data_IF_091360004487
#
_entry.id   IF_091360004487
#
_cell.length_a   1.000
_cell.length_b   1.000
_cell.length_c   1.000
_cell.angle_alpha   90.00
_cell.angle_beta   90.00
_cell.angle_gamma   90.00
#
_symmetry.space_group_name_H-M   'P 1'
#
loop_
_entity.id
_entity.type
_entity.pdbx_description
1 polymer ?
#
# COMPACT_ATOMS: atom_id res chain seq x y z
N UNK A 1 24.31 -3.53 0.36
CA UNK A 1 24.73 -2.42 0.68
C UNK A 1 23.51 -1.33 0.61
N UNK A 2 22.61 -1.84 0.45
CA UNK A 2 20.97 -0.68 0.11
C UNK A 2 20.87 -0.66 1.92
N UNK A 3 20.72 -1.89 2.74
CA UNK A 3 20.05 -1.49 3.97
C UNK A 3 21.64 -0.73 4.88
N UNK A 4 22.46 -0.90 4.98
CA UNK A 4 23.64 0.13 5.42
C UNK A 4 23.65 1.41 5.51
N UNK A 5 22.93 1.52 4.22
CA UNK A 5 22.52 3.39 3.69
C UNK A 5 21.68 3.67 4.84
N UNK A 6 20.65 2.87 4.51
CA UNK A 6 19.06 3.39 5.04
C UNK A 6 19.31 3.63 6.73
N UNK A 7 20.30 2.68 7.81
CA UNK A 7 20.16 2.58 9.06
C UNK A 7 21.13 3.86 9.53
N UNK A 8 22.39 4.14 8.29
CA UNK A 8 22.70 5.42 8.87
C UNK A 8 22.00 6.76 8.14
N UNK A 9 21.27 6.90 7.47
CA UNK A 9 20.31 7.68 7.17
C UNK A 9 19.57 8.11 8.08
N UNK A 10 18.55 6.97 9.30
CA UNK A 10 17.79 6.86 10.05
C UNK A 10 18.26 7.68 11.14
N UNK A 11 20.10 7.24 11.22
CA UNK A 11 20.30 7.19 12.86
C UNK A 11 20.73 8.89 12.63
N UNK A 12 21.10 9.45 11.23
CA UNK A 12 20.64 10.79 11.26
C UNK A 12 19.92 11.72 11.58
N UNK A 13 19.02 11.10 10.81
CA UNK A 13 17.67 12.25 11.24
C UNK A 13 17.36 11.21 12.63
N UNK A 14 17.42 10.74 13.42
CA UNK A 14 16.78 10.41 14.95
C UNK A 14 18.07 10.90 15.89
N UNK A 15 18.99 11.70 15.17
CA UNK A 15 19.73 11.54 16.66
C UNK A 15 20.37 12.99 15.93
N UNK A 16 20.27 13.81 15.04
CA UNK A 16 20.77 14.69 14.76
C UNK A 16 20.15 15.57 14.35
N UNK A 17 18.73 15.27 13.93
CA UNK A 17 17.56 15.94 13.51
C UNK A 17 17.91 16.49 11.87
N UNK A 18 18.71 15.73 10.90
CA UNK A 18 19.17 16.22 9.64
C UNK A 18 18.47 15.76 8.41
N UNK A 19 17.48 17.10 8.38
CA UNK A 19 16.19 16.85 7.58
C UNK A 19 16.38 16.30 6.27
N UNK A 20 17.66 16.47 5.75
CA UNK A 20 18.45 16.08 3.96
C UNK A 20 18.36 14.94 4.34
N UNK A 21 18.85 14.27 5.23
CA UNK A 21 19.17 12.68 5.45
C UNK A 21 17.69 12.06 5.28
N UNK A 22 16.58 12.40 6.00
CA UNK A 22 15.02 12.25 5.80
C UNK A 22 14.90 12.65 4.14
N UNK A 23 14.75 13.17 3.26
CA UNK A 23 14.78 13.53 2.03
C UNK A 23 15.26 12.56 1.13
N UNK A 24 16.73 12.16 1.41
CA UNK A 24 16.63 11.26 0.66
C UNK A 24 16.22 9.88 1.31
N UNK A 25 15.37 9.55 2.15
CA UNK A 25 14.59 8.37 2.26
C UNK A 25 13.51 8.68 1.72
N UNK A 26 12.88 9.72 1.83
CA UNK A 26 11.59 9.86 1.22
C UNK A 26 11.85 9.88 -0.59
N UNK A 27 12.81 9.98 -0.80
CA UNK A 27 12.83 9.91 -2.55
C UNK A 27 13.22 8.55 -2.98
N UNK A 28 13.95 7.85 -2.02
CA UNK A 28 14.36 6.03 -2.14
C UNK A 28 12.92 5.39 -2.23
N UNK A 29 11.96 5.89 -1.74
CA UNK A 29 10.54 4.92 -0.87
C UNK A 29 9.70 5.74 -1.06
N UNK A 30 9.44 6.67 -1.79
CA UNK A 30 8.35 7.70 -2.18
C UNK A 30 7.50 6.79 -3.38
N UNK A 31 8.35 6.43 -4.03
CA UNK A 31 7.82 5.64 -5.61
C UNK A 31 7.05 3.91 -5.11
N UNK A 32 7.60 3.16 -3.87
CA UNK A 32 7.12 1.88 -3.71
C UNK A 32 6.04 2.13 -2.86
N UNK A 33 6.06 3.18 -1.97
CA UNK A 33 4.80 3.58 -1.17
C UNK A 33 3.46 4.21 -2.28
N UNK A 34 3.91 4.90 -3.08
CA UNK A 34 2.99 5.69 -4.00
C UNK A 34 1.75 4.66 -5.18
N UNK A 35 3.04 3.23 -4.90
CA UNK A 35 2.77 2.70 -5.77
C UNK A 35 1.66 1.42 -5.01
N UNK A 36 1.77 1.42 -4.32
CA UNK A 36 1.45 0.32 -2.78
C UNK A 36 -0.16 1.19 -2.85
N UNK A 37 -0.36 2.23 -2.61
CA UNK A 37 -1.65 2.83 -2.28
C UNK A 37 -2.02 2.92 -3.83
N UNK A 38 -1.89 3.26 -4.64
CA UNK A 38 -2.16 3.13 -5.70
C UNK A 38 -3.17 1.87 -5.89
N UNK A 39 -2.38 0.58 -5.60
CA UNK A 39 -3.07 -0.73 -5.84
C UNK A 39 -4.12 -0.99 -4.66
N UNK A 40 -4.18 -0.58 -3.20
CA UNK A 40 -5.30 -0.58 -2.56
C UNK A 40 -6.52 0.48 -2.93
N UNK A 41 -6.06 1.69 -3.23
CA UNK A 41 -7.22 2.47 -4.10
C UNK A 41 -8.07 2.25 -5.75
N UNK A 42 -7.11 1.31 -6.10
CA UNK A 42 -7.90 1.26 -7.44
C UNK A 42 -7.30 2.63 -8.45
N UNK A 43 -6.27 2.76 -8.01
CA UNK A 43 -6.06 3.81 -8.91
C UNK A 43 -6.28 5.36 -8.92
N UNK A 44 -7.07 5.77 -7.87
CA UNK A 44 -7.20 6.97 -7.06
C UNK A 44 -5.81 7.31 -7.05
N UNK A 45 -5.13 8.53 -7.86
CA UNK A 45 -3.76 9.10 -7.55
C UNK A 45 -3.90 9.91 -6.35
N UNK A 46 -4.73 10.74 -6.88
CA UNK A 46 -5.10 11.73 -5.47
C UNK A 46 -5.17 11.63 -3.93
N UNK A 47 -5.61 10.23 -3.56
CA UNK A 47 -5.73 9.66 -2.43
C UNK A 47 -4.81 9.34 -1.99
N UNK A 48 -3.98 8.20 -3.25
CA UNK A 48 -2.76 7.58 -2.80
C UNK A 48 -1.73 8.24 -2.82
N UNK A 49 -1.54 9.59 -3.32
CA UNK A 49 -0.70 10.83 -2.69
C UNK A 49 -0.97 11.50 -1.63
N UNK A 50 -2.06 11.65 -0.85
CA UNK A 50 -2.39 12.04 0.41
C UNK A 50 -2.09 11.10 1.40
N UNK A 51 -2.05 9.86 1.33
CA UNK A 51 -2.02 8.97 1.89
C UNK A 51 -0.37 8.38 2.08
N UNK A 52 0.31 8.87 0.85
CA UNK A 52 1.73 8.72 0.95
C UNK A 52 2.76 9.77 2.08
N UNK A 53 2.02 10.87 1.13
CA UNK A 53 2.04 12.17 2.44
C UNK A 53 2.26 12.14 3.75
N UNK A 54 0.68 11.49 4.24
CA UNK A 54 1.06 10.93 5.58
C UNK A 54 1.72 10.03 6.21
N UNK A 55 2.04 9.24 5.23
CA UNK A 55 2.59 8.03 5.55
C UNK A 55 3.87 8.64 6.04
N UNK A 56 5.21 9.13 5.26
CA UNK A 56 6.34 10.00 5.44
C UNK A 56 6.17 10.76 6.69
N UNK A 57 5.24 11.86 7.15
CA UNK A 57 4.75 12.83 8.40
C UNK A 57 5.11 11.76 9.15
N UNK A 58 4.16 10.45 9.09
CA UNK A 58 4.23 9.58 10.86
C UNK A 58 5.74 9.16 10.40
N UNK A 59 6.47 8.75 9.55
CA UNK A 59 7.39 7.67 9.48
C UNK A 59 8.39 9.11 10.31
N UNK A 60 8.51 10.37 9.95
CA UNK A 60 9.32 11.49 10.53
C UNK A 60 9.31 11.53 11.71
N UNK A 61 8.08 11.78 12.44
CA UNK A 61 7.59 11.73 13.55
C UNK A 61 7.61 10.44 14.63
N UNK A 62 8.10 9.65 13.87
CA UNK A 62 8.40 8.24 14.72
C UNK A 62 9.32 7.77 14.35
N UNK A 63 10.35 8.19 13.75
CA UNK A 63 11.58 7.73 13.51
C UNK A 63 12.58 7.54 14.40
N UNK A 64 12.63 7.79 15.75
CA UNK A 64 13.02 7.37 16.56
C UNK A 64 12.93 5.77 17.26
N UNK A 65 11.24 5.87 17.14
CA UNK A 65 10.99 4.12 17.42
C UNK A 65 11.59 3.27 16.68
N UNK A 66 11.97 3.46 15.70
CA UNK A 66 12.74 2.31 14.51
C UNK A 66 13.83 1.70 15.29
N UNK A 67 13.78 1.00 15.53
CA UNK A 67 15.02 -0.09 16.30
C UNK A 67 15.99 -1.11 15.66
N UNK A 68 15.86 -1.20 14.29
CA UNK A 68 16.37 -1.76 13.32
C UNK A 68 15.85 -3.60 13.36
N UNK A 69 15.18 -4.15 13.96
CA UNK A 69 14.43 -5.41 14.04
C UNK A 69 14.10 -5.95 12.77
N UNK A 70 14.10 -4.99 11.67
CA UNK A 70 13.27 -5.10 10.60
C UNK A 70 13.82 -4.46 9.85
N UNK A 71 13.64 -4.24 8.45
CA UNK A 71 14.60 -3.63 7.26
C UNK A 71 13.84 -1.93 7.38
N UNK A 72 14.14 -0.91 7.10
CA UNK A 72 13.60 0.35 7.44
C UNK A 72 12.76 0.15 6.07
N UNK A 73 12.45 -0.12 4.99
CA UNK A 73 11.19 -0.51 4.22
C UNK A 73 10.28 -1.40 5.08
N UNK A 74 10.08 -2.31 5.58
CA UNK A 74 9.20 -3.27 5.78
C UNK A 74 8.90 -2.28 7.30
N UNK A 75 9.53 -1.61 7.88
CA UNK A 75 8.57 -0.49 8.87
C UNK A 75 8.17 0.45 8.62
N UNK A 76 8.57 0.87 7.15
CA UNK A 76 7.91 2.34 6.62
C UNK A 76 6.16 1.56 5.91
N UNK A 77 6.46 0.34 5.23
CA UNK A 77 5.37 -0.09 4.84
C UNK A 77 4.24 -0.44 6.05
N UNK A 78 4.86 -0.70 6.86
CA UNK A 78 3.76 -1.18 8.13
C UNK A 78 3.30 0.18 8.72
N UNK A 79 3.97 1.45 9.01
CA UNK A 79 3.41 2.44 8.86
C UNK A 79 2.15 2.96 7.52
N UNK A 80 2.66 2.50 6.51
CA UNK A 80 1.61 2.90 5.07
C UNK A 80 0.54 1.75 5.19
N UNK A 81 0.58 0.58 5.67
CA UNK A 81 -0.65 -0.19 5.89
C UNK A 81 -1.65 0.32 6.50
N UNK A 82 -0.93 1.17 7.93
CA UNK A 82 -1.94 1.21 8.98
C UNK A 82 -2.72 2.51 8.53
N UNK A 83 -1.55 3.41 7.70
CA UNK A 83 -2.50 4.73 7.41
C UNK A 83 -3.77 4.32 6.49
N UNK A 84 -3.40 3.76 5.44
CA UNK A 84 -4.51 3.04 4.52
C UNK A 84 -5.71 2.06 5.52
N UNK A 85 -5.46 1.43 6.70
CA UNK A 85 -6.54 1.00 7.12
C UNK A 85 -7.56 1.84 8.44
N UNK A 86 -6.67 2.71 9.05
CA UNK A 86 -7.51 3.95 9.37
C UNK A 86 -8.19 5.22 8.61
N UNK A 87 -7.25 5.23 7.35
CA UNK A 87 -8.47 6.04 6.24
C UNK A 87 -9.58 5.47 6.10
N UNK A 88 -9.90 3.85 5.73
CA UNK A 88 -10.90 3.30 5.40
C UNK A 88 -11.73 2.89 6.44
N UNK A 89 -11.56 2.94 7.99
CA UNK A 89 -12.18 2.94 9.30
C UNK A 89 -12.95 4.37 8.74
N UNK A 90 -12.17 5.33 8.92
CA UNK A 90 -12.64 7.04 8.96
C UNK A 90 -13.79 7.47 8.02
N UNK A 91 -13.41 6.54 6.69
CA UNK A 91 -14.52 6.67 5.50
C UNK A 91 -15.66 5.89 5.88
N UNK A 92 -15.81 4.60 6.06
CA UNK A 92 -16.49 3.82 6.90
C UNK A 92 -17.92 4.63 7.85
N UNK A 93 -17.41 5.12 8.95
CA UNK A 93 -17.94 5.63 9.84
C UNK A 93 -18.55 7.04 9.35
N UNK A 94 -18.04 7.94 8.64
CA UNK A 94 -18.55 8.92 7.74
C UNK A 94 -19.84 8.48 6.58
N UNK A 95 -19.77 7.11 6.37
CA UNK A 95 -20.71 7.01 5.75
C UNK A 95 -21.71 6.20 6.38
N UNK A 96 -21.52 5.75 7.35
CA UNK A 96 -22.64 5.11 8.28
C UNK A 96 -23.39 6.80 9.22
N UNK A 97 -22.62 7.49 9.38
CA UNK A 97 -23.57 8.75 9.97
C UNK A 97 -24.31 9.24 8.40
N UNK A 98 -23.60 9.83 7.34
CA UNK A 98 -24.27 10.32 6.23
C UNK A 98 -25.72 9.63 5.57
N UNK A 99 -25.80 8.28 6.10
CA UNK A 99 -27.04 7.60 5.96
C UNK A 99 -28.16 7.43 6.31
N UNK A 100 -27.59 7.74 7.53
CA UNK A 100 -28.60 8.23 9.03
C UNK A 100 -28.96 9.53 7.96
N UNK A 101 -28.84 10.39 7.38
CA UNK A 101 -29.65 11.44 6.72
C UNK A 101 -30.10 11.59 5.49
N UNK A 102 -29.23 11.00 4.41
CA UNK A 102 -29.64 10.81 3.23
C UNK A 102 -29.45 9.99 2.42
N UNK A 103 -30.43 8.99 1.19
CA UNK A 103 -29.71 8.44 0.30
C UNK A 103 -29.34 9.41 -1.22
N UNK A 104 -28.02 9.13 -1.18
CA UNK A 104 -27.26 9.22 -2.06
C UNK A 104 -26.37 8.10 -2.73
N UNK A 105 -26.39 7.79 -4.37
CA UNK A 105 -25.71 6.82 -5.10
C UNK A 105 -24.31 7.68 -4.76
N UNK A 106 -23.49 6.66 -4.89
CA UNK A 106 -21.56 6.68 -4.86
C UNK A 106 -21.52 6.15 -6.26
N UNK A 107 -21.14 7.34 -7.16
CA UNK A 107 -20.48 6.85 -8.42
C UNK A 107 -19.01 6.70 -8.81
N UNK A 108 -18.50 5.68 -9.57
CA UNK A 108 -17.08 5.76 -9.51
C UNK A 108 -16.79 6.91 -10.19
N UNK A 109 -15.46 7.50 -9.33
CA UNK A 109 -14.93 8.15 -10.11
C UNK A 109 -13.69 7.45 -11.56
N UNK A 110 -14.49 7.65 -12.49
CA UNK A 110 -13.30 7.36 -13.54
C UNK A 110 -11.76 8.48 -14.02
N UNK A 111 -10.60 8.77 -13.81
CA UNK A 111 -9.56 9.90 -13.99
C UNK A 111 -8.89 9.09 -15.18
N UNK A 112 -8.75 9.76 -16.16
CA UNK A 112 -8.39 9.66 -17.69
C UNK A 112 -6.93 9.46 -17.37
N UNK A 113 -6.59 8.58 -17.87
CA UNK A 113 -5.25 8.07 -18.36
C UNK A 113 -5.31 7.29 -20.12
N UNK A 114 -4.02 7.51 -20.49
CA UNK A 114 -3.77 7.38 -22.30
C UNK A 114 -3.96 6.08 -22.57
N UNK A 115 -4.34 6.11 -23.67
CA UNK A 115 -5.60 4.86 -24.23
C UNK A 115 -4.65 3.54 -24.30
N UNK A 116 -3.41 3.18 -24.62
CA UNK A 116 -2.32 1.88 -24.49
C UNK A 116 -1.83 1.73 -23.20
N UNK A 117 -1.44 2.07 -22.13
CA UNK A 117 -0.90 1.70 -20.70
C UNK A 117 -2.23 1.48 -19.83
N UNK A 118 -3.39 2.27 -20.49
CA UNK A 118 -4.69 2.28 -19.64
C UNK A 118 -5.23 1.04 -19.76
N UNK A 119 -5.68 0.25 -20.54
CA UNK A 119 -5.87 -1.14 -20.59
C UNK A 119 -5.05 -1.72 -19.82
N UNK A 120 -4.18 -2.48 -19.52
CA UNK A 120 -3.67 -3.43 -19.28
C UNK A 120 -3.39 -3.24 -17.66
N UNK A 121 -3.48 -1.43 -17.01
CA UNK A 121 -3.33 -1.20 -15.67
C UNK A 121 -4.88 -1.30 -15.38
N UNK A 122 -6.11 -0.79 -16.20
CA UNK A 122 -7.28 -0.75 -15.92
C UNK A 122 -8.04 -2.62 -15.40
N UNK A 123 -7.08 -3.33 -16.08
CA UNK A 123 -7.39 -4.89 -15.86
C UNK A 123 -6.55 -5.20 -14.57
N UNK A 124 -5.79 -4.54 -14.25
CA UNK A 124 -5.04 -5.06 -13.16
C UNK A 124 -5.90 -4.71 -11.88
N UNK A 125 -6.43 -3.28 -11.85
CA UNK A 125 -6.94 -2.74 -11.26
C UNK A 125 -8.41 -3.35 -10.68
N UNK A 126 -8.97 -3.82 -12.03
CA UNK A 126 -10.16 -4.43 -11.78
C UNK A 126 -10.09 -6.05 -11.17
N UNK A 127 -9.13 -6.85 -11.76
CA UNK A 127 -8.35 -7.62 -10.80
C UNK A 127 -8.63 -7.88 -9.43
N UNK A 128 -7.66 -6.54 -9.01
CA UNK A 128 -7.29 -6.32 -7.20
C UNK A 128 -8.87 -5.88 -6.81
N UNK A 129 -9.67 -5.07 -7.73
CA UNK A 129 -11.32 -4.74 -6.91
C UNK A 129 -12.24 -6.16 -6.42
N UNK A 130 -11.70 -7.24 -7.27
CA UNK A 130 -12.33 -8.86 -7.39
C UNK A 130 -11.75 -8.95 -5.80
N UNK A 131 -10.43 -9.12 -5.08
CA UNK A 131 -9.77 -8.86 -3.55
C UNK A 131 -10.47 -8.46 -2.49
N UNK A 132 -10.80 -9.33 -1.58
CA UNK A 132 -10.88 -8.55 -0.41
C UNK A 132 -9.60 -7.80 0.38
N UNK A 133 -10.11 -7.27 0.95
CA UNK A 133 -8.72 -5.86 1.38
C UNK A 133 -7.44 -6.54 1.59
N UNK A 134 -7.91 -7.84 2.54
CA UNK A 134 -6.36 -8.48 3.44
C UNK A 134 -5.45 -8.97 2.14
N UNK A 135 -6.79 -9.57 0.74
CA UNK A 135 -5.99 -10.46 -0.10
C UNK A 135 -4.88 -9.86 -0.99
N UNK A 136 -5.81 -8.50 -1.06
CA UNK A 136 -5.48 -7.38 -2.03
C UNK A 136 -3.88 -6.83 -1.59
N UNK A 137 -3.89 -6.62 -0.10
CA UNK A 137 -2.89 -6.10 0.63
C UNK A 137 -1.60 -7.23 0.27
N UNK A 138 -1.75 -8.58 1.07
CA UNK A 138 -1.13 -9.36 0.76
C UNK A 138 -0.69 -9.47 -0.86
N UNK A 139 -1.21 -9.57 -2.11
CA UNK A 139 -0.95 -9.65 -3.63
C UNK A 139 0.11 -8.92 -3.68
N UNK A 140 -0.40 -7.43 -3.65
CA UNK A 140 0.56 -6.46 -3.58
C UNK A 140 1.73 -6.22 -2.68
N UNK A 141 1.82 -6.70 -1.97
CA UNK A 141 3.08 -6.82 -1.09
C UNK A 141 4.50 -7.99 -1.66
N UNK A 142 3.65 -9.20 -2.06
CA UNK A 142 4.21 -9.72 -2.39
C UNK A 142 4.62 -10.07 -4.01
N UNK A 143 3.15 -10.08 -4.95
CA UNK A 143 3.72 -9.79 -6.13
C UNK A 143 4.25 -8.93 -6.80
N UNK A 144 4.17 -7.56 -6.40
CA UNK A 144 4.16 -6.50 -7.11
C UNK A 144 5.28 -5.46 -6.07
N UNK A 145 5.52 -6.19 -4.80
CA UNK A 145 6.74 -5.54 -3.93
C UNK A 145 8.07 -6.38 -3.75
N UNK A 146 7.59 -7.61 -3.83
CA UNK A 146 8.26 -8.40 -3.56
C UNK A 146 8.78 -9.42 -2.51
N UNK A 147 7.95 -8.56 -1.23
CA UNK A 147 7.95 -8.56 0.19
C UNK A 147 7.75 -10.81 0.15
N UNK A 148 8.77 -10.86 1.17
CA UNK A 148 8.47 -12.46 1.49
C UNK A 148 7.20 -12.75 2.81
N UNK A 149 6.96 -13.81 3.06
CA UNK A 149 5.88 -13.55 3.83
C UNK A 149 5.79 -13.52 5.50
N UNK A 150 7.03 -13.47 5.77
CA UNK A 150 7.25 -13.18 7.15
C UNK A 150 7.32 -11.64 7.32
N UNK A 151 7.99 -11.04 6.31
CA UNK A 151 8.13 -9.49 6.37
C UNK A 151 6.78 -8.73 6.19
N UNK A 152 5.77 -9.71 5.05
CA UNK A 152 4.43 -9.28 4.85
C UNK A 152 3.32 -9.48 6.23
N UNK A 153 4.12 -10.47 7.21
CA UNK A 153 3.03 -10.91 8.38
C UNK A 153 3.73 -9.65 9.22
N UNK A 154 5.09 -9.02 9.42
CA UNK A 154 5.63 -7.83 10.13
C UNK A 154 4.62 -6.56 9.58
N UNK A 155 4.60 -6.30 8.42
CA UNK A 155 4.16 -5.17 7.89
C UNK A 155 2.67 -5.03 8.60
N UNK A 156 1.74 -6.30 8.03
CA UNK A 156 0.38 -6.32 8.12
C UNK A 156 -0.27 -6.93 9.28
N UNK A 157 0.70 -7.46 10.18
CA UNK A 157 0.29 -8.08 11.49
C UNK A 157 -0.67 -9.62 11.41
N UNK A 158 -0.43 -9.64 10.12
CA UNK A 158 -1.59 -11.15 9.84
C UNK A 158 -0.53 -12.41 9.82
N UNK A 159 -1.19 -13.31 10.81
CA UNK A 159 -0.22 -15.00 10.90
C UNK A 159 0.08 -15.40 9.55
N UNK A 160 1.73 -16.06 9.34
CA UNK A 160 2.10 -16.52 8.34
C UNK A 160 1.10 -17.10 7.45
N UNK A 161 0.51 -17.77 8.50
CA UNK A 161 -0.54 -19.54 7.73
C UNK A 161 -1.50 -18.33 6.79
N UNK A 162 -2.07 -17.31 7.82
CA UNK A 162 -3.05 -16.74 7.08
C UNK A 162 -2.77 -15.71 5.86
N UNK A 163 -1.43 -15.23 6.08
CA UNK A 163 -1.53 -14.69 4.76
C UNK A 163 -1.23 -15.78 3.51
N UNK A 164 -0.43 -16.57 3.95
CA UNK A 164 -0.22 -17.63 2.66
C UNK A 164 -1.86 -17.90 1.99
N UNK A 165 -2.72 -18.49 3.23
CA UNK A 165 -4.16 -18.05 2.55
C UNK A 165 -4.50 -17.19 2.01
N UNK A 166 -4.69 -15.63 2.14
CA UNK A 166 -5.09 -14.88 1.35
C UNK A 166 -4.30 -14.97 0.43
N UNK A 167 -3.34 -15.08 0.26
CA UNK A 167 -2.29 -14.73 -1.01
C UNK A 167 -2.88 -16.40 -2.09
N UNK A 168 -2.96 -17.33 -1.44
CA UNK A 168 -3.56 -18.54 -2.39
C UNK A 168 -4.88 -18.16 -3.34
N UNK A 169 -6.25 -17.61 -1.94
CA UNK A 169 -7.04 -17.40 -2.82
C UNK A 169 -6.93 -16.01 -3.77
N UNK A 170 -6.53 -14.90 -3.28
CA UNK A 170 -6.08 -14.10 -4.30
C UNK A 170 -5.60 -14.27 -5.66
N UNK A 171 -4.92 -15.10 -5.70
CA UNK A 171 -3.99 -15.62 -6.96
C UNK A 171 -5.08 -16.35 -7.54
N UNK A 172 -5.69 -17.39 -7.48
CA UNK A 172 -6.95 -18.35 -7.76
C UNK A 172 -7.74 -17.05 -8.54
N UNK A 173 -8.37 -16.56 -7.68
CA UNK A 173 -9.21 -15.39 -8.46
C UNK A 173 -8.54 -14.18 -9.61
N UNK A 174 -7.26 -14.13 -9.13
CA UNK A 174 -6.87 -13.08 -10.26
C UNK A 174 -6.66 -13.86 -11.50
N UNK A 175 -6.33 -14.90 -11.09
CA UNK A 175 -6.07 -15.99 -12.19
C UNK A 175 -7.28 -16.82 -13.32
N UNK A 176 -8.48 -16.52 -12.90
CA UNK A 176 -9.37 -16.63 -13.32
C UNK A 176 -9.71 -15.31 -14.24
N UNK A 177 -10.04 -14.34 -13.43
CA UNK A 177 -10.52 -13.05 -14.27
C UNK A 177 -8.91 -12.74 -15.25
N UNK A 178 -8.23 -12.91 -15.10
CA UNK A 178 -7.35 -12.78 -15.98
C UNK A 178 -7.32 -13.54 -17.71
N UNK A 179 -7.39 -14.78 -17.35
CA UNK A 179 -7.93 -15.72 -17.98
C UNK A 179 -9.03 -15.40 -19.05
N UNK A 180 -10.58 -15.14 -18.49
CA UNK A 180 -11.47 -14.75 -19.19
C UNK A 180 -11.61 -13.31 -19.68
N UNK A 181 -10.43 -12.55 -19.78
CA UNK A 181 -10.24 -11.26 -19.99
C UNK A 181 -8.69 -11.45 -21.30
N UNK A 182 -8.29 -12.90 -21.67
CA UNK A 182 -7.78 -13.22 -22.89
C UNK A 182 -6.33 -13.03 -22.13
N UNK A 183 -5.76 -13.25 -20.99
CA UNK A 183 -4.78 -12.94 -20.44
C UNK A 183 -3.69 -14.56 -20.61
N UNK A 184 -4.16 -15.37 -21.28
CA UNK A 184 -4.15 -16.87 -21.03
C UNK A 184 -2.71 -17.18 -21.83
N UNK A 185 -1.55 -16.99 -21.71
CA UNK A 185 -0.14 -17.04 -22.37
C UNK A 185 0.92 -16.95 -21.33
#
# INVERSE_FOLDING_TARGET
MAELNDIALVTQVAVFHNKRAFDQLVRKYQSPVRRFFLNQTLGDAQLSDDLAQETFIKAYLNITKFRGLSSFSTWLMRIAYNVFYDDVRKRKVESEELKENTQVAGSPLTSQLSPLTSSLKMDIYAALALLKPDERTCITLQLIDGYPIDEISKITGIPDNTVKSHLRRGKEKMTVYLKENGYDR
#
